data_IF_502536489192
#
_entry.id   IF_502536489192
#
_cell.length_a   1.000
_cell.length_b   1.000
_cell.length_c   1.000
_cell.angle_alpha   90.00
_cell.angle_beta   90.00
_cell.angle_gamma   90.00
#
_symmetry.space_group_name_H-M   'P 1'
#
loop_
_entity.id
_entity.type
_entity.pdbx_description
1 polymer ?
#
# COMPACT_ATOMS: atom_id res chain seq x y z
N UNK A 1 36.96 1.44 -13.85
CA UNK A 1 35.67 1.22 -12.51
C UNK A 1 35.41 2.19 -11.80
N UNK A 2 34.19 3.12 -12.43
CA UNK A 2 33.66 4.36 -11.93
C UNK A 2 33.74 4.59 -10.06
N UNK A 3 34.62 4.99 -9.52
CA UNK A 3 33.62 5.23 -8.30
C UNK A 3 32.80 6.19 -8.50
N UNK A 4 31.86 5.32 -7.55
CA UNK A 4 30.41 5.56 -7.39
C UNK A 4 30.27 6.70 -6.25
N UNK A 5 30.23 7.61 -6.64
CA UNK A 5 30.00 8.59 -4.98
C UNK A 5 29.68 7.68 -3.94
N UNK A 6 30.50 7.88 -2.35
CA UNK A 6 29.78 7.66 -1.26
C UNK A 6 28.34 7.51 -1.05
N UNK A 7 27.68 8.72 -1.54
CA UNK A 7 26.22 9.25 -1.06
C UNK A 7 25.83 8.50 -2.09
N UNK A 8 25.75 8.03 -3.41
CA UNK A 8 24.96 7.04 -4.58
C UNK A 8 24.97 5.61 -3.75
N UNK A 9 26.02 4.93 -2.93
CA UNK A 9 26.10 3.68 -2.31
C UNK A 9 25.12 3.97 -0.82
N UNK A 10 25.56 4.67 -0.44
CA UNK A 10 24.63 5.15 1.30
C UNK A 10 23.00 4.97 0.38
N UNK A 11 22.62 5.74 -0.62
CA UNK A 11 20.89 5.92 -0.67
C UNK A 11 20.77 4.01 -1.46
N UNK A 12 21.86 3.33 -2.03
CA UNK A 12 21.19 2.09 -3.00
C UNK A 12 21.44 1.02 -1.70
N UNK A 13 21.98 1.45 -0.61
CA UNK A 13 21.79 0.51 0.55
C UNK A 13 20.78 0.70 1.50
N UNK A 14 20.74 2.02 1.53
CA UNK A 14 19.39 2.35 2.43
C UNK A 14 18.11 1.59 1.69
N UNK A 15 17.91 1.70 0.19
CA UNK A 15 16.92 1.15 -0.46
C UNK A 15 16.60 0.29 -0.49
N UNK A 16 17.77 -0.64 -0.57
CA UNK A 16 18.02 -2.04 -0.45
C UNK A 16 17.36 -2.61 1.24
N UNK A 17 17.39 -1.98 1.95
CA UNK A 17 16.92 -1.89 3.53
C UNK A 17 15.34 -2.21 3.62
N UNK A 18 14.92 -0.86 3.17
CA UNK A 18 13.79 -0.42 2.72
C UNK A 18 12.96 -1.78 2.00
N UNK A 19 13.35 -2.74 1.42
CA UNK A 19 13.07 -3.08 -0.03
C UNK A 19 12.98 -4.82 0.61
N UNK A 20 14.08 -5.09 1.31
CA UNK A 20 14.01 -6.02 2.52
C UNK A 20 13.21 -6.36 3.65
N UNK A 21 12.78 -5.15 3.93
CA UNK A 21 11.87 -5.11 4.79
C UNK A 21 10.43 -4.94 4.58
N UNK A 22 10.40 -4.55 3.37
CA UNK A 22 9.48 -4.51 3.50
C UNK A 22 8.98 -6.13 2.15
N UNK A 23 9.32 -7.17 2.15
CA UNK A 23 9.39 -7.78 1.22
C UNK A 23 9.26 -9.06 2.40
N UNK A 24 9.91 -8.78 3.70
CA UNK A 24 9.64 -9.74 5.16
C UNK A 24 8.20 -9.51 5.28
N UNK A 25 7.98 -7.97 5.74
CA UNK A 25 6.36 -7.99 5.83
C UNK A 25 5.59 -8.81 5.19
N UNK A 26 5.66 -8.23 3.67
CA UNK A 26 4.81 -9.06 3.16
C UNK A 26 4.51 -10.52 3.17
N UNK A 27 5.58 -11.20 3.30
CA UNK A 27 6.25 -12.82 4.18
C UNK A 27 5.15 -13.01 4.90
N UNK A 28 4.96 -12.31 6.34
CA UNK A 28 4.86 -11.93 7.32
C UNK A 28 3.78 -12.57 7.24
N UNK A 29 2.53 -11.70 6.38
CA UNK A 29 1.49 -11.85 6.04
C UNK A 29 1.03 -12.69 5.50
N UNK A 30 1.39 -13.30 4.33
CA UNK A 30 1.49 -14.69 3.47
C UNK A 30 1.49 -16.09 4.47
N UNK A 31 2.59 -15.85 5.26
CA UNK A 31 2.77 -17.20 5.92
C UNK A 31 1.84 -17.22 6.99
N UNK A 32 1.02 -16.41 8.13
CA UNK A 32 0.69 -16.02 8.88
C UNK A 32 -1.06 -15.99 8.03
N UNK A 33 -1.30 -15.68 7.11
CA UNK A 33 -2.40 -16.11 6.07
C UNK A 33 -2.89 -17.34 6.02
N UNK A 34 -1.71 -18.32 5.45
CA UNK A 34 -1.88 -19.33 5.02
C UNK A 34 -1.81 -20.04 6.30
N UNK A 35 -1.20 -20.08 7.75
CA UNK A 35 -1.54 -20.81 8.44
C UNK A 35 -2.78 -20.75 9.41
N UNK A 36 -3.57 -19.70 9.10
CA UNK A 36 -5.03 -19.17 9.72
C UNK A 36 -5.81 -20.55 9.13
N UNK A 37 -6.20 -21.48 10.01
CA UNK A 37 -7.35 -22.96 9.65
C UNK A 37 -8.65 -21.97 9.45
N UNK A 38 -9.24 -22.73 8.32
CA UNK A 38 -10.47 -21.48 8.13
C UNK A 38 -11.49 -21.97 8.93
N UNK A 39 -11.39 -22.47 9.94
CA UNK A 39 -12.34 -22.78 11.17
C UNK A 39 -11.73 -22.24 12.49
N UNK A 40 -11.31 -21.38 12.27
CA UNK A 40 -10.84 -20.73 13.87
C UNK A 40 -11.48 -19.17 13.90
N UNK A 41 -12.48 -19.17 14.09
CA UNK A 41 -13.74 -18.18 14.39
C UNK A 41 -12.85 -17.38 15.34
N UNK A 42 -11.53 -17.11 15.62
CA UNK A 42 -10.75 -16.23 15.93
C UNK A 42 -9.76 -15.26 14.91
N UNK A 43 -10.41 -15.21 13.17
CA UNK A 43 -9.42 -14.40 12.39
C UNK A 43 -9.09 -12.91 12.57
N UNK A 44 -9.96 -12.65 13.39
CA UNK A 44 -9.55 -11.24 13.86
C UNK A 44 -8.10 -10.84 15.00
N UNK A 45 -8.21 -12.19 15.74
CA UNK A 45 -6.91 -11.85 16.89
C UNK A 45 -5.81 -12.47 15.91
N UNK A 46 -5.94 -13.26 14.74
CA UNK A 46 -4.73 -14.04 14.17
C UNK A 46 -4.14 -12.88 12.66
N UNK A 47 -4.68 -11.62 12.70
CA UNK A 47 -4.77 -10.83 11.29
C UNK A 47 -3.08 -10.15 11.96
N UNK A 48 -1.91 -10.16 10.88
CA UNK A 48 -0.46 -9.64 11.31
C UNK A 48 -1.02 -8.16 11.16
N UNK A 49 -1.61 -7.51 12.02
CA UNK A 49 -1.48 -5.67 12.04
C UNK A 49 -0.56 -5.32 11.99
N UNK A 50 0.38 -5.80 12.45
CA UNK A 50 2.12 -5.27 12.53
C UNK A 50 2.26 -5.17 11.23
N UNK A 51 2.09 -6.31 10.54
CA UNK A 51 2.79 -6.09 9.18
C UNK A 51 2.27 -5.35 8.30
N UNK A 52 0.81 -5.72 8.38
CA UNK A 52 -0.15 -4.60 7.60
C UNK A 52 0.36 -2.99 7.71
N UNK A 53 0.35 -2.17 8.92
CA UNK A 53 0.69 -1.06 9.20
C UNK A 53 2.65 -0.83 8.80
N UNK A 54 3.70 -1.79 8.93
CA UNK A 54 4.47 -1.67 8.00
C UNK A 54 4.44 -1.59 6.69
N UNK A 55 3.76 -2.59 6.00
CA UNK A 55 3.52 -1.99 4.24
C UNK A 55 2.40 -0.80 4.56
N UNK A 56 1.75 -0.56 4.96
CA UNK A 56 1.84 1.36 4.97
C UNK A 56 2.57 2.10 4.90
N UNK A 57 3.30 2.13 6.30
CA UNK A 57 4.76 3.04 6.13
C UNK A 57 5.47 2.48 4.52
N UNK A 58 5.79 1.42 3.88
CA UNK A 58 6.58 1.59 2.83
C UNK A 58 5.37 2.36 1.30
N UNK A 59 4.21 2.25 1.96
CA UNK A 59 3.67 2.74 0.45
C UNK A 59 3.49 3.88 0.51
N UNK A 60 3.42 4.53 1.81
CA UNK A 60 3.58 6.36 1.97
C UNK A 60 5.20 7.09 1.29
N UNK A 61 5.90 5.73 2.21
CA UNK A 61 7.39 6.24 1.62
C UNK A 61 7.66 6.81 -0.09
N UNK A 62 6.99 5.35 -1.04
CA UNK A 62 7.42 4.97 -1.89
C UNK A 62 6.70 6.06 -2.86
N UNK A 63 5.76 6.68 -2.13
CA UNK A 63 4.63 7.53 -2.50
C UNK A 63 5.39 9.05 -2.50
N UNK A 64 6.08 9.17 -1.17
CA UNK A 64 7.06 10.27 -1.05
C UNK A 64 8.06 10.36 -2.24
N UNK A 65 9.12 9.53 -2.33
CA UNK A 65 9.78 9.21 -3.55
C UNK A 65 9.21 9.01 -4.61
N UNK A 66 8.16 8.69 -5.23
CA UNK A 66 7.77 8.92 -6.22
C UNK A 66 7.46 10.77 -6.67
N UNK A 67 7.18 11.20 -5.55
CA UNK A 67 6.45 13.19 -5.90
C UNK A 67 7.96 13.53 -5.90
N UNK A 68 8.81 13.30 -4.59
CA UNK A 68 10.51 13.82 -4.59
C UNK A 68 10.91 13.89 -6.10
N UNK A 69 10.67 12.53 -7.11
CA UNK A 69 11.12 12.60 -8.20
C UNK A 69 10.39 13.19 -9.40
N UNK A 70 9.81 13.91 -8.87
CA UNK A 70 8.06 14.49 -9.91
C UNK A 70 7.61 13.83 -10.64
N UNK A 71 7.24 12.13 -10.26
CA UNK A 71 6.51 11.69 -10.90
C UNK A 71 5.00 11.49 -10.29
N UNK A 72 4.41 12.35 -9.18
CA UNK A 72 2.88 12.17 -8.73
C UNK A 72 2.46 14.29 -9.49
N UNK A 73 1.07 13.59 -10.02
CA UNK A 73 0.48 14.81 -9.80
C UNK A 73 -0.33 15.48 -9.05
N UNK A 74 -0.81 16.82 -9.26
CA UNK A 74 -1.53 16.98 -8.21
C UNK A 74 -3.21 16.47 -7.87
N UNK A 75 -3.47 15.79 -8.56
CA UNK A 75 -4.64 15.37 -8.41
C UNK A 75 -4.28 14.27 -7.68
N UNK A 76 -2.99 13.29 -8.38
CA UNK A 76 -3.09 12.22 -6.99
C UNK A 76 -2.29 12.40 -5.66
N UNK A 77 -1.67 13.81 -6.02
CA UNK A 77 -1.26 13.91 -4.39
C UNK A 77 -2.68 14.62 -3.51
N UNK A 78 -3.83 14.93 -3.64
CA UNK A 78 -4.97 15.54 -3.47
C UNK A 78 -5.68 14.30 -3.08
N UNK A 79 -5.78 12.89 -3.69
CA UNK A 79 -6.23 11.89 -3.60
C UNK A 79 -5.56 11.31 -2.17
N UNK A 80 -3.91 10.81 -2.45
CA UNK A 80 -3.53 10.78 -1.39
C UNK A 80 -3.67 11.63 -0.04
N UNK A 81 -3.48 12.74 0.25
CA UNK A 81 -4.10 13.53 1.10
C UNK A 81 -5.44 13.35 1.72
N UNK A 82 -6.25 12.81 0.94
CA UNK A 82 -7.98 12.53 1.20
C UNK A 82 -7.72 10.88 2.24
N UNK A 83 -6.33 10.29 1.31
CA UNK A 83 -6.18 8.98 2.01
C UNK A 83 -5.66 8.79 3.21
N UNK A 84 -4.80 10.27 3.36
CA UNK A 84 -3.99 10.52 4.77
C UNK A 84 -4.90 10.69 5.52
N UNK A 85 -5.98 11.66 5.37
CA UNK A 85 -7.07 12.02 6.26
C UNK A 85 -8.21 10.54 6.68
N UNK A 86 -8.24 9.83 6.53
CA UNK A 86 -8.93 8.60 6.59
C UNK A 86 -7.73 7.66 7.57
N UNK A 87 -6.86 8.02 7.61
CA UNK A 87 -5.34 7.19 8.50
C UNK A 87 -5.12 5.80 7.50
N UNK A 88 -5.50 6.16 6.04
CA UNK A 88 -5.30 5.35 5.18
C UNK A 88 -3.64 5.22 4.37
N UNK A 89 -2.53 4.16 3.88
CA UNK A 89 -1.58 4.26 3.35
C UNK A 89 -2.21 4.40 1.54
N UNK A 90 -1.92 5.37 0.94
CA UNK A 90 -1.46 5.29 -0.62
C UNK A 90 -0.57 5.65 -1.28
N UNK A 91 -0.74 5.30 -3.07
CA UNK A 91 0.67 5.72 -3.54
C UNK A 91 0.08 6.20 -5.45
N UNK A 92 0.72 6.33 -6.08
CA UNK A 92 0.52 5.98 -7.36
C UNK A 92 1.02 5.04 -8.13
N UNK A 93 0.18 3.93 -8.83
CA UNK A 93 0.38 2.62 -9.33
C UNK A 93 1.13 2.56 -10.53
N UNK A 94 1.21 3.57 -11.26
CA UNK A 94 1.92 3.16 -12.70
C UNK A 94 1.60 5.21 -13.27
N UNK A 95 2.14 5.76 -14.17
CA UNK A 95 1.79 6.45 -15.16
C UNK A 95 0.49 6.93 -15.98
N UNK A 96 -0.44 6.08 -15.65
CA UNK A 96 -1.78 5.60 -15.61
C UNK A 96 -2.88 6.75 -14.76
N UNK A 97 -2.55 7.45 -14.08
CA UNK A 97 -3.43 8.51 -13.35
C UNK A 97 -3.74 7.43 -12.59
N UNK A 98 -3.59 6.11 -12.05
CA UNK A 98 -4.42 5.82 -10.89
C UNK A 98 -3.82 6.06 -9.50
N UNK A 99 -4.55 6.55 -8.55
CA UNK A 99 -4.17 6.24 -7.32
C UNK A 99 -4.30 4.72 -6.36
N UNK A 100 -3.39 4.00 -5.61
CA UNK A 100 -3.71 2.80 -5.16
C UNK A 100 -4.18 3.29 -3.42
N UNK A 101 -5.17 2.90 -2.79
CA UNK A 101 -5.39 3.10 -1.73
C UNK A 101 -5.32 2.09 -1.30
N UNK A 102 -4.21 1.98 0.34
CA UNK A 102 -4.63 0.67 1.44
C UNK A 102 -5.11 0.23 2.14
N UNK A 103 -6.20 -0.42 2.25
CA UNK A 103 -6.91 -0.86 3.56
C UNK A 103 -6.37 -1.72 4.32
N UNK A 104 -6.30 -1.33 5.56
CA UNK A 104 -6.05 -2.36 7.13
C UNK A 104 -7.14 -3.63 6.93
N UNK A 105 -6.74 -4.68 7.35
CA UNK A 105 -8.28 -5.51 8.01
C UNK A 105 -9.14 -5.22 8.86
N UNK A 106 -8.73 -4.46 9.58
CA UNK A 106 -10.22 -4.30 10.26
C UNK A 106 -10.38 -2.73 10.23
N UNK A 107 -10.77 -1.91 9.05
CA UNK A 107 -11.20 -0.91 8.59
C UNK A 107 -12.87 -1.18 8.20
N UNK A 108 -13.43 -0.12 9.05
CA UNK A 108 -14.44 -0.13 8.91
C UNK A 108 -15.30 0.05 7.49
N UNK A 109 -16.52 -0.44 7.79
CA UNK A 109 -17.12 -0.28 6.75
C UNK A 109 -17.50 1.16 6.36
N UNK A 110 -17.95 1.82 6.92
CA UNK A 110 -18.84 3.58 7.43
C UNK A 110 -17.39 4.17 6.96
N UNK A 111 -16.41 4.00 7.29
CA UNK A 111 -14.98 4.74 6.60
C UNK A 111 -14.89 4.40 5.37
N UNK A 112 -14.96 3.21 4.94
CA UNK A 112 -14.83 3.09 3.70
C UNK A 112 -15.98 3.84 2.72
N UNK A 113 -17.19 3.72 3.13
CA UNK A 113 -18.04 4.72 2.45
C UNK A 113 -18.27 6.28 2.19
N UNK A 114 -17.57 6.78 3.75
CA UNK A 114 -17.16 8.05 3.66
C UNK A 114 -15.76 8.61 2.85
N UNK A 115 -15.02 7.91 2.98
CA UNK A 115 -13.67 8.23 2.16
C UNK A 115 -14.32 8.11 0.35
N UNK A 116 -15.30 7.16 -0.25
CA UNK A 116 -15.57 6.81 -1.13
C UNK A 116 -16.64 7.73 -1.84
N UNK A 117 -17.16 8.32 -0.96
CA UNK A 117 -18.23 9.73 -1.07
C UNK A 117 -17.28 10.66 -1.42
N UNK A 118 -16.41 10.96 -0.36
CA UNK A 118 -15.27 12.09 -0.48
C UNK A 118 -14.86 12.23 -1.86
N UNK A 119 -14.14 11.38 -2.44
CA UNK A 119 -12.81 10.85 -3.89
C UNK A 119 -14.39 10.68 -4.46
N UNK A 120 -15.73 10.61 -4.75
CA UNK A 120 -16.78 10.72 -5.88
C UNK A 120 -16.97 12.16 -6.16
N UNK A 121 -17.13 13.32 -4.55
CA UNK A 121 -17.70 14.58 -4.29
C UNK A 121 -16.31 15.30 -5.32
N UNK A 122 -15.19 14.89 -5.67
CA UNK A 122 -14.10 15.23 -6.36
C UNK A 122 -13.98 15.11 -7.46
N UNK A 123 -15.24 14.45 -8.40
CA UNK A 123 -15.28 13.66 -9.29
C UNK A 123 -13.79 12.42 -9.66
N UNK A 124 -13.27 11.70 -8.95
CA UNK A 124 -12.46 11.11 -8.65
C UNK A 124 -12.97 9.24 -8.66
N UNK A 125 -13.49 8.68 -9.82
CA UNK A 125 -13.68 7.34 -9.60
C UNK A 125 -13.42 6.27 -8.89
N UNK A 126 -13.60 5.36 -8.08
CA UNK A 126 -13.14 4.14 -7.29
C UNK A 126 -13.82 3.06 -7.36
N UNK A 127 -12.40 2.30 -7.26
CA UNK A 127 -12.93 0.91 -7.52
C UNK A 127 -12.37 0.03 -6.43
N UNK A 128 -13.56 -0.80 -5.77
CA UNK A 128 -13.12 -1.31 -4.46
C UNK A 128 -13.07 -2.83 -4.84
N UNK A 129 -11.17 -2.61 -5.04
CA UNK A 129 -10.78 -4.40 -5.44
C UNK A 129 -10.10 -5.37 -4.57
N UNK A 130 -9.91 -6.07 -4.53
CA UNK A 130 -8.65 -7.21 -3.84
C UNK A 130 -7.52 -7.27 -4.59
N UNK A 131 -6.56 -7.67 -3.88
CA UNK A 131 -5.29 -7.75 -4.60
C UNK A 131 -4.99 -9.17 -4.88
N UNK A 132 -4.36 -10.09 -5.89
CA UNK A 132 -3.57 -10.99 -5.77
C UNK A 132 -5.00 -11.93 -5.79
N UNK A 133 -5.31 -12.19 -7.56
CA UNK A 133 -6.98 -13.14 -7.63
C UNK A 133 -6.29 -14.10 -8.39
N UNK A 134 -7.02 -15.11 -8.46
CA UNK A 134 -7.10 -16.52 -8.16
C UNK A 134 -6.40 -17.09 -9.68
N UNK A 135 -5.40 -15.86 -10.31
CA UNK A 135 -5.14 -16.60 -11.80
C UNK A 135 -5.97 -16.33 -13.03
N UNK A 136 -5.50 -17.73 -13.60
CA UNK A 136 -5.92 -17.80 -14.81
C UNK A 136 -6.89 -19.32 -14.30
N UNK A 137 -8.21 -19.18 -14.97
CA UNK A 137 -9.30 -20.41 -14.48
C UNK A 137 -9.92 -21.06 -15.80
N UNK A 138 -9.84 -22.08 -15.52
CA UNK A 138 -10.86 -22.71 -16.59
C UNK A 138 -11.98 -22.81 -16.34
N UNK A 139 -12.63 -22.39 -16.83
CA UNK A 139 -14.83 -22.29 -16.80
C UNK A 139 -15.27 -23.56 -17.43
#
# INVERSE_FOLDING_TARGET
MEYVKPCVDFIMNSLEAVMTTSVQAVDEIYFKSINIRKDDSNWPVLVPLDSYKRISTFINMNQGLLRAMGMSSPNIDFICAIARKYSLASKLISDSGFAFIFLLPNTNHQLIINLTNELKSYNFPVIKTTMVCTGVRVE
#
